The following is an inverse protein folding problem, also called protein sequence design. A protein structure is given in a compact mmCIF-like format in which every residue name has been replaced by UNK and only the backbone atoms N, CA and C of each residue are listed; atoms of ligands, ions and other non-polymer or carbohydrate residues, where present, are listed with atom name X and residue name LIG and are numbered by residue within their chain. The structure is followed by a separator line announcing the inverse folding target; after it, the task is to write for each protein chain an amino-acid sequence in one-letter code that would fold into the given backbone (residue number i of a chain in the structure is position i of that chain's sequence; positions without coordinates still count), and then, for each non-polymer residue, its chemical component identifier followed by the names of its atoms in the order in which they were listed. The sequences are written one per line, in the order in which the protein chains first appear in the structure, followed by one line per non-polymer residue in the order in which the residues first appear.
data_IF_883337029071
#
_entry.id   IF_883337029071
#
_cell.length_a   1.000
_cell.length_b   1.000
_cell.length_c   1.000
_cell.angle_alpha   90.00
_cell.angle_beta   90.00
_cell.angle_gamma   90.00
#
_symmetry.space_group_name_H-M   'P 1'
#
loop_
_entity.id
_entity.type
_entity.pdbx_description
1 polymer ?
#
# COMPACT_ATOMS: atom_id res chain seq x y z
N UNK A 1 14.39 43.18 4.84
CA UNK A 1 14.62 42.04 4.83
C UNK A 1 13.12 41.46 4.19
N UNK A 2 13.05 41.00 2.89
CA UNK A 2 12.13 40.63 2.44
C UNK A 2 11.24 39.23 2.27
N UNK A 3 9.68 39.04 2.47
CA UNK A 3 9.98 38.09 2.95
C UNK A 3 9.23 37.25 1.47
N UNK A 4 10.33 36.22 1.18
CA UNK A 4 9.79 34.98 -0.07
C UNK A 4 8.81 34.52 0.57
N UNK A 5 7.88 34.58 0.14
CA UNK A 5 6.35 34.01 -0.03
C UNK A 5 6.74 32.96 -1.07
N UNK A 6 6.93 31.51 -0.74
CA UNK A 6 6.76 30.62 -1.49
C UNK A 6 5.72 30.10 -2.02
N UNK A 7 5.45 30.79 -3.25
CA UNK A 7 3.88 30.42 -4.02
C UNK A 7 3.95 28.92 -4.43
N UNK A 8 2.98 28.52 -3.80
CA UNK A 8 2.18 27.07 -4.05
C UNK A 8 1.65 27.23 -5.23
N UNK A 9 2.51 26.98 -5.97
CA UNK A 9 1.52 26.53 -7.78
C UNK A 9 0.50 25.46 -7.28
N UNK A 10 -0.29 25.77 -7.84
CA UNK A 10 -1.46 24.41 -8.11
C UNK A 10 -1.37 23.55 -8.44
N UNK A 11 -1.22 22.39 -7.76
CA UNK A 11 -1.39 21.01 -8.29
C UNK A 11 -2.14 20.85 -9.66
N UNK A 12 -1.40 21.08 -10.90
CA UNK A 12 -2.60 20.68 -12.22
C UNK A 12 -3.06 18.99 -11.90
N UNK A 13 -3.99 18.83 -12.59
CA UNK A 13 -4.06 17.04 -12.91
C UNK A 13 -3.08 16.56 -13.36
N UNK A 14 -2.56 15.64 -12.10
CA UNK A 14 -1.10 14.62 -12.94
C UNK A 14 -1.58 13.94 -13.65
N UNK A 15 -0.86 13.81 -14.68
CA UNK A 15 -0.49 12.80 -15.60
C UNK A 15 -1.59 11.41 -15.63
N UNK A 16 -2.87 11.27 -16.66
CA UNK A 16 -3.86 9.98 -16.34
C UNK A 16 -3.01 9.32 -16.05
N UNK A 17 -3.23 8.26 -14.83
CA UNK A 17 -2.00 7.18 -14.60
C UNK A 17 -2.37 6.03 -15.28
N UNK A 18 -1.38 5.89 -16.40
CA UNK A 18 -1.82 4.68 -17.33
C UNK A 18 -2.02 3.30 -16.42
N UNK A 19 -2.80 2.58 -17.23
CA UNK A 19 -3.08 1.41 -16.18
C UNK A 19 -1.66 0.61 -15.79
N UNK A 20 -1.23 0.38 -14.90
CA UNK A 20 -0.13 -0.32 -14.78
C UNK A 20 -0.13 -1.48 -15.60
N UNK A 21 0.87 -1.59 -16.21
CA UNK A 21 0.92 -2.63 -17.10
C UNK A 21 1.52 -4.04 -16.77
N UNK A 22 0.83 -5.23 -17.45
CA UNK A 22 1.50 -6.43 -16.30
C UNK A 22 2.73 -6.41 -16.00
N UNK A 23 2.91 -7.31 -14.72
CA UNK A 23 4.26 -7.39 -14.10
C UNK A 23 5.43 -8.01 -14.97
N UNK A 24 6.60 -8.53 -14.25
CA UNK A 24 7.70 -8.87 -15.59
C UNK A 24 7.52 -10.46 -15.02
N UNK A 25 6.97 -11.07 -16.53
CA UNK A 25 6.63 -12.36 -16.46
C UNK A 25 5.18 -12.40 -16.77
N UNK A 26 4.05 -11.72 -16.69
CA UNK A 26 3.30 -11.34 -17.36
C UNK A 26 2.87 -10.65 -18.84
N UNK A 27 2.45 -11.46 -19.91
CA UNK A 27 2.52 -11.01 -21.27
C UNK A 27 1.56 -9.78 -21.08
N UNK A 28 1.87 -9.00 -21.88
CA UNK A 28 0.67 -8.19 -22.91
C UNK A 28 -0.38 -8.87 -23.62
N UNK A 29 -1.37 -8.75 -23.10
CA UNK A 29 -2.36 -9.37 -23.79
C UNK A 29 -2.43 -9.15 -25.45
N UNK A 30 -2.17 -9.98 -26.67
CA UNK A 30 -1.99 -10.03 -27.56
C UNK A 30 -3.53 -10.25 -27.97
N UNK A 31 -3.90 -10.14 -29.33
CA UNK A 31 -5.84 -10.04 -30.00
C UNK A 31 -5.66 -11.52 -29.79
N UNK A 32 -5.01 -12.38 -29.55
CA UNK A 32 -5.21 -14.09 -30.10
C UNK A 32 -5.78 -15.14 -28.87
N UNK A 33 -6.39 -14.16 -28.13
CA UNK A 33 -6.91 -15.11 -27.07
C UNK A 33 -8.63 -15.35 -27.51
N UNK A 34 -8.87 -15.99 -28.56
CA UNK A 34 -10.52 -16.40 -29.13
C UNK A 34 -11.15 -16.65 -27.40
N UNK A 35 -12.22 -15.51 -27.48
CA UNK A 35 -12.83 -15.70 -25.86
C UNK A 35 -13.31 -17.06 -26.22
N UNK A 36 -13.56 -18.37 -24.90
CA UNK A 36 -14.32 -19.02 -25.41
C UNK A 36 -15.80 -18.46 -25.16
N UNK A 37 -17.21 -18.44 -25.57
CA UNK A 37 -17.96 -17.92 -25.91
C UNK A 37 -19.16 -17.12 -24.60
N UNK A 38 -18.48 -17.82 -23.57
CA UNK A 38 -19.29 -16.74 -22.26
C UNK A 38 -18.38 -16.68 -21.13
N UNK A 39 -17.20 -15.90 -21.00
CA UNK A 39 -16.66 -15.18 -19.80
C UNK A 39 -17.28 -14.20 -19.34
N UNK A 40 -17.35 -13.93 -17.62
CA UNK A 40 -17.93 -12.92 -17.30
C UNK A 40 -17.43 -12.20 -16.78
N UNK A 41 -16.93 -10.91 -16.81
CA UNK A 41 -16.30 -9.88 -16.08
C UNK A 41 -17.18 -9.71 -14.66
N UNK A 42 -16.33 -9.65 -13.61
CA UNK A 42 -17.32 -9.36 -12.39
C UNK A 42 -16.77 -8.34 -11.59
N UNK A 43 -16.99 -7.32 -10.86
CA UNK A 43 -16.32 -6.53 -10.75
C UNK A 43 -16.65 -6.73 -9.02
N UNK A 44 -15.76 -7.14 -7.97
CA UNK A 44 -16.12 -6.92 -6.78
C UNK A 44 -16.14 -5.57 -5.73
N UNK A 45 -16.84 -4.77 -6.03
CA UNK A 45 -16.58 -3.00 -5.28
C UNK A 45 -16.04 -3.11 -4.62
N UNK A 46 -15.68 -1.89 -3.78
CA UNK A 46 -14.94 -1.34 -2.74
C UNK A 46 -16.26 -1.73 -1.64
N UNK A 47 -17.75 -1.64 -2.12
CA UNK A 47 -18.86 -2.04 -1.63
C UNK A 47 -18.96 -2.99 -0.88
N UNK A 48 -18.13 -4.10 -1.16
CA UNK A 48 -18.00 -5.92 -1.04
C UNK A 48 -18.48 -5.73 0.07
N UNK A 49 -18.86 -6.27 1.28
CA UNK A 49 -18.69 -6.54 2.60
C UNK A 49 -17.34 -7.51 2.75
N UNK A 50 -16.14 -6.72 3.15
CA UNK A 50 -14.84 -7.89 3.48
C UNK A 50 -14.54 -7.04 4.72
N UNK A 51 -14.07 -8.30 5.57
CA UNK A 51 -13.06 -8.42 6.80
C UNK A 51 -12.34 -7.75 6.68
N UNK A 52 -11.63 -6.90 5.89
CA UNK A 52 -9.75 -6.76 5.78
C UNK A 52 -9.50 -5.47 5.19
N UNK A 53 -11.08 -4.84 4.90
CA UNK A 53 -10.38 -3.29 4.43
C UNK A 53 -11.61 -3.24 3.12
N UNK A 54 -10.63 -1.88 2.62
CA UNK A 54 -11.51 -1.84 1.24
C UNK A 54 -10.41 -2.75 0.15
N UNK A 55 -11.13 -3.16 -0.92
CA UNK A 55 -10.56 -3.87 -1.76
C UNK A 55 -11.56 -3.67 -2.74
N UNK A 56 -10.73 -3.46 -4.01
CA UNK A 56 -11.74 -3.82 -5.45
C UNK A 56 -10.92 -5.04 -5.88
N UNK A 57 -11.96 -5.80 -6.83
CA UNK A 57 -10.94 -6.91 -7.33
C UNK A 57 -12.31 -7.19 -8.77
N UNK A 58 -11.49 -7.24 -9.86
CA UNK A 58 -11.62 -7.33 -11.08
C UNK A 58 -11.47 -9.50 -11.85
N UNK A 59 -12.91 -9.62 -11.59
CA UNK A 59 -12.64 -11.28 -11.55
C UNK A 59 -13.30 -11.41 -12.96
N UNK A 60 -12.28 -12.39 -13.51
CA UNK A 60 -12.98 -13.22 -14.95
C UNK A 60 -13.38 -14.64 -14.72
N UNK A 61 -14.85 -15.06 -14.89
CA UNK A 61 -15.09 -16.16 -14.66
C UNK A 61 -15.31 -16.75 -15.78
N UNK A 62 -15.33 -18.39 -15.67
CA UNK A 62 -15.87 -19.26 -16.70
C UNK A 62 -16.69 -19.93 -15.44
N UNK A 63 -17.81 -19.69 -15.43
CA UNK A 63 -18.61 -20.22 -14.71
C UNK A 63 -18.34 -19.87 -13.24
N UNK A 64 -18.47 -21.15 -12.56
CA UNK A 64 -18.04 -20.79 -11.00
C UNK A 64 -16.18 -21.03 -10.95
N UNK A 65 -15.43 -20.93 -12.01
CA UNK A 65 -14.16 -21.19 -11.93
C UNK A 65 -13.59 -19.71 -12.30
N UNK A 66 -12.72 -19.71 -11.16
CA UNK A 66 -11.99 -18.38 -11.39
C UNK A 66 -10.72 -18.21 -12.26
N UNK A 67 -10.84 -17.55 -13.31
CA UNK A 67 -9.80 -17.42 -14.74
C UNK A 67 -8.98 -16.35 -14.06
N UNK A 68 -8.92 -15.02 -13.89
CA UNK A 68 -8.66 -14.42 -13.26
C UNK A 68 -8.54 -13.35 -12.50
N UNK A 69 -7.72 -12.45 -11.93
CA UNK A 69 -8.08 -11.51 -10.47
C UNK A 69 -7.59 -10.55 -10.49
N UNK A 70 -7.60 -9.18 -10.88
CA UNK A 70 -6.87 -8.03 -11.08
C UNK A 70 -7.43 -7.14 -10.11
N UNK A 71 -6.79 -6.92 -8.73
CA UNK A 71 -6.58 -6.65 -7.42
C UNK A 71 -6.51 -5.11 -7.72
N UNK A 72 -7.45 -4.25 -7.92
CA UNK A 72 -7.10 -2.89 -7.76
C UNK A 72 -6.67 -2.33 -6.00
N UNK A 73 -5.66 -2.03 -5.15
CA UNK A 73 -5.39 -1.65 -4.52
C UNK A 73 -4.94 -0.01 -4.29
N UNK A 74 -4.90 0.47 -2.86
CA UNK A 74 -4.69 1.85 -2.87
C UNK A 74 -5.56 2.47 -2.14
N UNK A 75 -6.81 2.01 -2.22
CA UNK A 75 -8.01 2.94 -1.68
C UNK A 75 -7.74 3.31 0.10
N UNK A 76 -6.82 2.83 0.52
CA UNK A 76 -6.12 3.21 2.00
C UNK A 76 -4.98 4.01 1.86
N UNK A 77 -4.15 4.35 0.86
CA UNK A 77 -3.06 4.92 0.43
C UNK A 77 -3.16 6.12 1.75
N UNK A 78 -2.66 6.37 2.53
CA UNK A 78 -2.38 7.54 2.97
C UNK A 78 -0.99 8.84 3.33
N UNK A 79 -0.18 7.87 2.44
CA UNK A 79 0.89 8.69 1.86
C UNK A 79 1.72 8.22 3.49
N UNK A 80 1.99 7.57 4.19
CA UNK A 80 2.97 7.12 5.55
C UNK A 80 4.46 7.57 5.18
N UNK A 81 4.94 7.34 4.16
CA UNK A 81 6.37 7.67 3.38
C UNK A 81 6.64 9.04 3.70
N UNK A 82 5.47 9.82 3.47
CA UNK A 82 5.50 11.66 2.67
C UNK A 82 5.39 11.85 4.04
N UNK A 83 4.89 11.09 5.32
CA UNK A 83 4.15 11.63 6.80
C UNK A 83 5.55 11.68 7.40
N UNK A 84 6.62 10.40 7.35
CA UNK A 84 7.49 10.14 7.75
C UNK A 84 8.63 11.31 7.35
N UNK A 85 8.99 12.31 6.29
CA UNK A 85 9.63 12.70 6.32
C UNK A 85 9.51 14.35 7.10
N UNK A 86 8.82 14.42 7.07
CA UNK A 86 8.27 15.69 8.20
C UNK A 86 8.45 14.97 9.53
N UNK A 87 8.52 14.18 10.26
CA UNK A 87 7.88 13.71 11.46
C UNK A 87 9.55 13.35 12.40
N UNK A 88 9.69 13.40 13.39
CA UNK A 88 10.44 12.89 14.55
C UNK A 88 10.61 11.69 14.45
N UNK A 89 11.30 11.01 14.67
CA UNK A 89 11.74 9.61 15.06
C UNK A 89 10.38 8.85 16.14
N UNK A 90 10.76 9.99 16.88
CA UNK A 90 9.90 9.14 18.59
C UNK A 90 8.07 9.96 17.69
N UNK A 91 8.03 10.71 17.34
CA UNK A 91 6.33 11.19 16.54
C UNK A 91 6.10 9.74 15.66
N UNK A 92 7.05 9.23 15.05
CA UNK A 92 6.75 8.36 14.21
C UNK A 92 6.30 7.12 14.01
N UNK A 93 6.67 6.59 15.47
CA UNK A 93 6.42 5.52 16.49
C UNK A 93 4.81 5.76 16.14
N UNK A 94 3.76 6.46 16.43
CA UNK A 94 2.50 6.49 16.31
C UNK A 94 1.27 6.54 14.61
N UNK A 95 2.33 6.24 13.56
CA UNK A 95 1.88 6.28 12.37
C UNK A 95 2.46 5.04 12.26
N UNK A 96 3.68 4.02 12.58
CA UNK A 96 3.82 2.67 12.23
C UNK A 96 2.98 1.94 13.05
N UNK A 97 2.27 2.14 14.38
CA UNK A 97 0.79 1.72 14.47
C UNK A 97 -0.35 1.07 14.06
N UNK A 98 -0.16 2.03 12.82
CA UNK A 98 -1.14 2.01 11.67
C UNK A 98 -0.74 1.57 10.33
N UNK A 99 -0.02 1.07 10.26
CA UNK A 99 0.48 0.37 8.75
C UNK A 99 -0.12 -1.12 8.63
N UNK A 100 -0.26 -1.53 9.89
CA UNK A 100 -0.79 -2.71 10.14
C UNK A 100 -1.78 -2.79 11.91
N UNK A 101 -3.09 -2.59 11.69
CA UNK A 101 -3.89 -2.62 12.40
C UNK A 101 -3.96 -3.74 13.15
N UNK A 102 -3.77 -4.82 13.19
CA UNK A 102 -3.96 -5.68 13.81
C UNK A 102 -3.08 -6.11 14.72
N UNK A 103 -1.50 -5.73 14.27
CA UNK A 103 -0.50 -6.07 15.14
C UNK A 103 0.73 -4.96 15.73
N UNK A 104 -0.03 -3.97 15.65
CA UNK A 104 0.65 -2.23 16.06
C UNK A 104 2.15 -2.62 17.06
N UNK A 105 2.51 -3.69 18.20
CA UNK A 105 3.04 -3.84 18.74
C UNK A 105 4.71 -4.31 17.91
N UNK A 106 4.22 -4.98 16.12
CA UNK A 106 4.97 -5.98 15.79
C UNK A 106 5.84 -4.54 14.91
N UNK A 107 4.83 -3.78 14.17
CA UNK A 107 5.33 -2.55 13.79
C UNK A 107 6.28 -1.71 14.06
N UNK A 108 5.68 -1.27 15.34
CA UNK A 108 6.42 -0.50 16.40
C UNK A 108 8.00 -1.09 16.22
N UNK A 109 7.98 -2.32 16.79
CA UNK A 109 9.76 -3.17 16.96
C UNK A 109 10.37 -3.03 15.66
N UNK A 110 9.47 -3.26 14.66
CA UNK A 110 10.24 -2.82 13.05
C UNK A 110 10.69 -1.58 13.11
N UNK A 111 9.97 -0.85 13.09
CA UNK A 111 10.44 0.72 13.13
C UNK A 111 12.07 0.63 14.25
N UNK A 112 11.46 0.62 15.25
CA UNK A 112 12.20 1.19 16.64
C UNK A 112 13.66 0.58 16.05
N UNK A 113 13.94 -0.89 15.81
CA UNK A 113 15.12 -1.88 15.44
C UNK A 113 15.50 -1.16 14.07
N UNK A 114 15.36 -0.42 13.22
CA UNK A 114 15.66 0.09 11.89
C UNK A 114 16.35 1.50 12.88
N UNK A 115 16.10 2.34 13.08
CA UNK A 115 16.04 3.49 13.53
C UNK A 115 17.62 3.02 15.05
N UNK A 116 17.32 2.06 15.75
CA UNK A 116 18.50 1.87 16.57
C UNK A 116 19.72 1.30 15.97
N UNK A 117 19.56 0.38 15.05
CA UNK A 117 20.70 0.58 13.90
C UNK A 117 21.37 1.05 13.07
N UNK A 118 20.32 2.49 12.47
CA UNK A 118 21.11 3.68 12.40
C UNK A 118 21.94 4.35 12.96
N UNK A 119 21.75 4.36 14.43
CA UNK A 119 22.31 5.18 15.33
C UNK A 119 23.28 4.45 16.11
N UNK A 120 23.69 2.78 15.62
CA UNK A 120 24.04 2.30 16.30
C UNK A 120 24.51 1.75 18.19
N UNK A 121 23.16 2.21 18.27
CA UNK A 121 22.83 1.87 19.86
C UNK A 121 22.61 0.54 20.21
N UNK A 122 23.40 -0.16 21.34
CA UNK A 122 22.69 -1.45 21.87
C UNK A 122 22.03 -1.71 23.20
N UNK A 123 20.52 -1.70 22.75
CA UNK A 123 19.19 -2.13 23.71
C UNK A 123 19.85 -3.01 24.49
N UNK A 124 19.26 -3.03 26.00
CA UNK A 124 19.58 -3.48 27.32
C UNK A 124 18.77 -5.39 26.93
N UNK A 125 19.80 -5.83 27.64
CA UNK A 125 18.85 -7.64 27.49
C UNK A 125 17.62 -7.42 28.06
N UNK A 126 17.43 -6.73 29.54
CA UNK A 126 15.51 -6.55 29.58
C UNK A 126 15.08 -5.98 28.16
N UNK A 127 15.03 -5.19 28.05
CA UNK A 127 14.32 -4.38 26.76
C UNK A 127 13.99 -5.23 25.64
N UNK A 128 15.02 -6.00 25.56
CA UNK A 128 15.33 -7.04 24.10
C UNK A 128 14.25 -8.28 24.51
N UNK A 129 14.39 -9.11 25.61
CA UNK A 129 13.17 -9.87 26.48
C UNK A 129 12.01 -9.34 26.60
N UNK A 130 11.38 -7.97 26.62
CA UNK A 130 10.30 -7.47 26.29
C UNK A 130 9.50 -7.82 25.22
N UNK A 131 10.24 -7.34 24.18
CA UNK A 131 10.01 -7.56 22.50
C UNK A 131 10.08 -8.78 21.84
N UNK A 132 10.09 -9.85 22.69
CA UNK A 132 10.38 -11.19 22.32
C UNK A 132 8.58 -11.95 22.81
#
# INVERSE_FOLDING_TARGET
MAETRVAQEPFGPGPAQEPFGPGPGQEPFGPEHEPPTDWIELNMGPQHPSTHGVLRVRLKLDGEVVRDADPDIGYLHTGFEKSFEEKTYTQGITFSDRMDYLAPPINNVGFVMSVEKLIGVEVPARAQAIRV
#
